data_IF_564193809095
#
_entry.id   IF_564193809095
#
_cell.length_a   1.000
_cell.length_b   1.000
_cell.length_c   1.000
_cell.angle_alpha   90.00
_cell.angle_beta   90.00
_cell.angle_gamma   90.00
#
_symmetry.space_group_name_H-M   'P 1'
#
loop_
_entity.id
_entity.type
_entity.pdbx_description
1 polymer ?
#
# COMPACT_ATOMS: atom_id res chain seq x y z
N UNK A 1 -10.49 5.67 -9.13
CA UNK A 1 -10.44 5.54 -7.75
C UNK A 1 -9.80 6.86 -7.52
N UNK A 2 -10.02 8.22 -6.60
CA UNK A 2 -10.00 9.27 -5.79
C UNK A 2 -8.30 9.04 -5.09
N UNK A 3 -7.90 9.72 -5.37
CA UNK A 3 -6.05 9.83 -4.44
C UNK A 3 -5.97 11.24 -3.91
N UNK A 4 -6.05 11.47 -2.60
CA UNK A 4 -5.86 12.53 -1.63
C UNK A 4 -4.91 12.64 -0.43
N UNK A 5 -3.74 13.35 -0.28
CA UNK A 5 -3.05 13.45 0.56
C UNK A 5 -3.44 14.29 1.57
N UNK A 6 -3.66 14.06 2.54
CA UNK A 6 -3.87 14.87 3.86
C UNK A 6 -3.14 15.72 4.00
N UNK A 7 -3.36 16.94 3.51
CA UNK A 7 -1.96 18.50 4.32
C UNK A 7 -2.33 18.83 6.19
N UNK A 8 -3.54 19.03 6.06
CA UNK A 8 -4.09 19.61 7.13
C UNK A 8 -5.50 19.04 7.73
N UNK A 9 -6.53 19.16 6.76
CA UNK A 9 -7.88 18.30 7.39
C UNK A 9 -8.27 17.46 6.49
N UNK A 10 -9.37 16.65 7.48
CA UNK A 10 -9.69 15.22 6.16
C UNK A 10 -10.96 15.33 5.34
N UNK A 11 -11.05 14.97 4.28
CA UNK A 11 -11.89 15.01 3.59
C UNK A 11 -13.54 14.36 4.50
N UNK A 12 -14.65 15.31 4.21
CA UNK A 12 -15.37 14.92 4.35
C UNK A 12 -16.41 13.87 3.49
N UNK A 13 -16.04 12.54 4.18
CA UNK A 13 -17.26 11.45 3.19
C UNK A 13 -18.37 10.74 3.92
N UNK A 14 -19.31 11.03 3.07
CA UNK A 14 -20.01 10.25 3.45
C UNK A 14 -20.46 8.63 3.56
N UNK A 15 -20.44 8.02 4.58
CA UNK A 15 -20.93 6.66 4.53
C UNK A 15 -19.50 5.97 3.97
N UNK A 16 -18.85 5.70 5.11
CA UNK A 16 -17.43 5.05 4.45
C UNK A 16 -17.31 3.55 4.71
N UNK A 17 -16.75 2.68 4.23
CA UNK A 17 -16.11 1.42 4.67
C UNK A 17 -13.93 1.71 4.91
N UNK A 18 -13.67 1.66 5.95
CA UNK A 18 -12.27 2.31 5.81
C UNK A 18 -11.20 1.08 6.87
N UNK A 19 -10.54 0.92 5.60
CA UNK A 19 -9.15 0.19 6.45
C UNK A 19 -8.01 1.19 6.47
N UNK A 20 -7.37 0.94 8.01
CA UNK A 20 -6.59 1.57 8.05
C UNK A 20 -4.86 0.77 8.24
N UNK A 21 -3.73 1.54 7.58
CA UNK A 21 -2.40 0.82 7.48
C UNK A 21 -1.30 1.53 7.18
N UNK A 22 -0.19 1.46 7.08
CA UNK A 22 0.99 1.58 6.63
C UNK A 22 0.90 1.82 4.91
N UNK A 23 0.26 0.59 4.41
CA UNK A 23 -0.36 0.39 2.81
C UNK A 23 1.35 0.25 1.91
N UNK A 24 2.23 0.36 2.21
CA UNK A 24 3.82 0.73 1.40
C UNK A 24 3.96 -0.52 0.15
N UNK A 25 3.67 -1.39 0.67
CA UNK A 25 3.17 -2.59 -0.08
C UNK A 25 2.09 -3.27 -0.05
N UNK A 26 0.96 -3.22 -0.94
CA UNK A 26 -0.47 -3.79 -0.89
C UNK A 26 -0.12 -5.24 -0.99
N UNK A 27 0.73 -6.39 0.11
CA UNK A 27 0.89 -7.40 0.04
C UNK A 27 -0.59 -8.38 0.53
N UNK A 28 -0.65 -9.73 0.32
CA UNK A 28 -2.05 -10.75 1.12
C UNK A 28 -2.15 -10.48 1.56
N UNK A 29 -1.98 -9.99 3.20
CA UNK A 29 -2.29 -9.24 4.17
C UNK A 29 -2.65 -8.29 3.85
N UNK A 30 -2.65 -7.11 3.29
CA UNK A 30 -3.43 -5.94 2.90
C UNK A 30 -4.53 -5.95 2.14
N UNK A 31 -4.49 -7.22 1.29
CA UNK A 31 -5.08 -7.35 0.03
C UNK A 31 -6.58 -7.68 0.89
N UNK A 32 -6.25 -8.57 1.77
CA UNK A 32 -7.42 -9.31 2.74
C UNK A 32 -8.21 -8.12 3.82
N UNK A 33 -7.86 -6.91 4.13
CA UNK A 33 -8.37 -5.96 5.08
C UNK A 33 -8.91 -5.13 3.51
N UNK A 34 -8.63 -4.90 2.77
CA UNK A 34 -9.03 -4.18 0.93
C UNK A 34 -10.38 -4.70 0.66
N UNK A 35 -10.35 -6.19 -0.11
CA UNK A 35 -11.54 -6.91 0.43
C UNK A 35 -12.40 -6.65 1.06
N UNK A 36 -12.53 -6.71 2.60
CA UNK A 36 -13.57 -6.67 3.47
C UNK A 36 -13.94 -5.17 3.22
N UNK A 37 -13.56 -4.30 3.22
CA UNK A 37 -13.94 -2.75 2.90
C UNK A 37 -14.66 -2.24 1.22
N UNK A 38 -14.23 -3.50 0.42
CA UNK A 38 -14.90 -3.54 -0.90
C UNK A 38 -16.59 -3.95 -0.34
N UNK A 39 -16.43 -5.10 0.14
CA UNK A 39 -18.09 -6.13 -0.08
C UNK A 39 -18.72 -4.99 0.50
N UNK A 40 -18.13 -3.86 1.74
CA UNK A 40 -19.33 -3.26 2.25
C UNK A 40 -20.07 -2.16 1.56
N UNK A 41 -19.41 -2.17 -0.13
CA UNK A 41 -19.79 -1.41 -1.62
C UNK A 41 -21.49 -1.75 -1.70
N UNK A 42 -21.46 -2.67 -0.96
CA UNK A 42 -22.96 -3.40 -1.69
C UNK A 42 -24.20 -2.81 -0.68
N UNK A 43 -23.91 -2.24 0.59
CA UNK A 43 -24.57 -1.53 1.51
C UNK A 43 -24.19 0.00 0.90
N UNK A 44 -23.81 0.50 0.15
CA UNK A 44 -23.82 1.78 -0.08
C UNK A 44 -22.79 2.43 0.31
N UNK A 45 -21.42 1.80 1.22
CA UNK A 45 -20.79 2.47 1.67
C UNK A 45 -19.38 2.55 0.85
N UNK A 46 -18.95 3.64 0.59
CA UNK A 46 -17.74 4.19 -0.02
C UNK A 46 -16.31 3.46 0.55
N UNK A 47 -15.68 2.71 -0.50
CA UNK A 47 -14.22 2.29 -0.08
C UNK A 47 -13.03 2.84 0.01
N UNK A 48 -13.05 3.08 1.49
CA UNK A 48 -11.53 3.82 1.58
C UNK A 48 -10.34 3.08 2.22
N UNK A 49 -9.11 3.00 1.92
CA UNK A 49 -7.64 3.39 2.46
C UNK A 49 -7.30 4.04 2.88
N UNK A 50 -6.99 4.03 4.24
CA UNK A 50 -6.50 5.44 4.85
C UNK A 50 -4.77 5.04 5.44
N UNK A 51 -4.03 5.44 4.67
CA UNK A 51 -2.76 5.10 4.64
C UNK A 51 -1.81 6.06 5.75
N UNK A 52 -1.46 5.43 6.46
CA UNK A 52 -1.11 6.47 7.72
C UNK A 52 0.64 6.36 7.66
N UNK A 53 1.34 7.16 7.44
CA UNK A 53 2.34 7.34 7.70
C UNK A 53 3.10 7.19 5.61
N UNK A 54 4.11 8.21 5.85
CA UNK A 54 4.91 8.01 3.82
C UNK A 54 6.76 7.56 4.62
N UNK A 55 6.89 5.99 3.92
CA UNK A 55 8.46 5.89 4.23
C UNK A 55 9.68 6.26 2.50
N UNK A 56 10.37 7.12 3.27
CA UNK A 56 11.36 7.59 2.15
C UNK A 56 11.60 6.72 1.15
N UNK A 57 11.80 5.59 0.96
CA UNK A 57 11.72 4.12 0.17
C UNK A 57 10.38 3.71 0.31
N UNK A 58 9.74 2.96 -0.84
CA UNK A 58 8.55 2.29 -0.27
C UNK A 58 8.98 1.04 -1.66
N UNK A 59 7.90 0.06 -1.25
CA UNK A 59 7.75 -1.00 -2.22
C UNK A 59 7.50 -1.32 -3.32
N UNK A 60 6.16 -0.06 -3.53
CA UNK A 60 5.21 0.13 -4.37
C UNK A 60 5.60 2.16 -4.61
N UNK A 61 6.01 2.14 -6.03
CA UNK A 61 5.32 3.73 -6.04
C UNK A 61 4.61 4.39 -5.88
N UNK A 62 3.77 5.71 -5.43
CA UNK A 62 2.11 5.85 -5.31
C UNK A 62 1.12 5.94 -6.85
N UNK A 63 1.93 5.64 -7.67
CA UNK A 63 1.03 5.25 -9.26
C UNK A 63 0.76 3.81 -9.02
N UNK A 64 1.78 2.96 -8.80
CA UNK A 64 1.94 1.87 -9.00
C UNK A 64 0.77 1.30 -7.77
N UNK A 65 0.42 1.81 -6.56
CA UNK A 65 -0.36 1.53 -5.48
C UNK A 65 -1.79 2.35 -5.53
N UNK A 66 -1.95 3.51 -6.22
CA UNK A 66 -2.72 3.45 -6.92
C UNK A 66 -3.76 2.46 -7.44
N UNK A 67 -3.08 2.29 -8.34
CA UNK A 67 -3.40 1.24 -9.73
C UNK A 67 -3.90 -0.03 -9.18
N UNK A 68 -3.06 -0.73 -8.30
CA UNK A 68 -3.32 -1.98 -7.45
C UNK A 68 -4.76 -1.26 -6.55
N UNK A 69 -5.20 -0.49 -6.27
CA UNK A 69 -6.20 -0.15 -5.01
C UNK A 69 -7.72 0.28 -6.23
N UNK A 70 -7.17 0.45 -7.35
CA UNK A 70 -8.35 0.98 -7.81
C UNK A 70 -8.68 -0.47 -8.78
N UNK A 71 -7.97 -1.34 -8.87
CA UNK A 71 -7.82 -2.64 -9.91
C UNK A 71 -8.92 -3.74 -8.62
N UNK A 72 -8.30 -3.18 -7.44
CA UNK A 72 -9.36 -4.12 -6.21
C UNK A 72 -10.56 -3.79 -5.99
N UNK A 73 -10.57 -2.16 -6.77
CA UNK A 73 -12.18 -1.81 -6.40
C UNK A 73 -11.71 -0.62 -5.41
N UNK A 74 -11.10 -0.35 -4.64
CA UNK A 74 -11.44 1.36 -4.08
C UNK A 74 -11.44 2.50 -4.35
N UNK A 75 -12.53 3.24 -4.02
CA UNK A 75 -13.13 4.32 -4.15
C UNK A 75 -11.67 5.51 -4.20
N UNK A 76 -11.41 5.84 -2.64
CA UNK A 76 -10.90 6.48 -2.53
C UNK A 76 -9.56 6.10 -1.76
N UNK A 77 -8.09 6.67 -1.66
CA UNK A 77 -6.86 6.56 -1.14
C UNK A 77 -6.47 7.97 -0.56
N UNK A 78 -6.73 7.55 0.55
CA UNK A 78 -6.35 8.57 1.69
C UNK A 78 -4.35 8.53 2.02
N UNK A 79 -3.49 9.26 1.98
CA UNK A 79 -2.14 9.40 1.97
C UNK A 79 -2.11 10.16 3.24
N UNK A 80 -2.49 9.90 4.49
CA UNK A 80 -1.79 10.61 5.63
C UNK A 80 -0.32 10.89 6.25
N UNK A 81 0.42 11.64 6.12
CA UNK A 81 1.77 12.02 6.38
C UNK A 81 1.66 12.01 8.13
N UNK A 82 2.27 11.67 9.03
CA UNK A 82 2.51 11.70 10.23
C UNK A 82 3.15 13.11 10.26
N UNK A 83 2.07 14.38 10.70
CA UNK A 83 2.59 15.53 11.07
C UNK A 83 2.58 15.54 12.66
N UNK A 84 2.86 16.70 13.11
CA UNK A 84 3.09 17.14 14.49
C UNK A 84 1.65 16.52 15.16
N UNK A 85 0.56 17.42 14.35
CA UNK A 85 -0.62 16.89 15.19
C UNK A 85 -1.26 15.76 15.08
N UNK A 86 -0.99 14.90 13.66
CA UNK A 86 -1.31 13.53 13.41
C UNK A 86 -0.84 13.12 14.78
N UNK A 87 0.68 12.65 14.89
CA UNK A 87 1.71 12.05 15.32
C UNK A 87 1.34 12.14 17.38
N UNK A 88 0.54 13.23 17.71
CA UNK A 88 0.52 13.76 18.68
C UNK A 88 -1.48 13.59 19.36
N UNK A 89 -1.88 13.16 18.24
CA UNK A 89 -3.55 13.13 18.34
C UNK A 89 -3.83 11.87 19.71
N UNK A 90 -4.78 12.06 20.23
CA UNK A 90 -5.23 10.91 21.41
C UNK A 90 -6.18 9.98 20.33
N UNK A 91 -5.68 8.79 20.59
CA UNK A 91 -6.76 7.30 20.09
C UNK A 91 -8.25 7.44 19.36
N UNK A 92 -8.91 8.26 20.88
CA UNK A 92 -9.98 8.56 21.19
C UNK A 92 -10.31 9.76 20.29
N UNK A 93 -9.50 10.60 20.20
CA UNK A 93 -9.51 12.02 19.16
C UNK A 93 -10.08 11.42 18.04
N UNK A 94 -8.55 10.53 17.52
CA UNK A 94 -8.53 10.01 15.75
C UNK A 94 -9.69 9.24 15.83
N UNK A 95 -10.59 8.79 16.83
CA UNK A 95 -11.77 7.99 16.50
C UNK A 95 -13.04 8.91 15.95
N UNK A 96 -12.96 9.90 17.06
CA UNK A 96 -14.11 10.77 16.96
C UNK A 96 -13.95 11.94 15.77
N UNK A 97 -13.12 12.69 15.77
CA UNK A 97 -12.91 13.32 14.44
C UNK A 97 -12.49 12.90 13.81
N UNK A 98 -11.85 12.16 13.01
CA UNK A 98 -11.62 12.04 11.88
C UNK A 98 -12.53 10.14 11.20
N UNK A 99 -12.61 9.65 12.58
CA UNK A 99 -13.51 8.18 11.62
C UNK A 99 -14.66 8.62 11.67
N UNK A 100 -15.31 8.97 12.98
CA UNK A 100 -16.69 9.43 12.95
C UNK A 100 -16.74 10.89 12.23
N UNK A 101 -16.38 11.93 12.64
CA UNK A 101 -16.69 13.32 12.25
C UNK A 101 -16.41 13.21 10.46
N UNK A 102 -15.34 12.88 10.07
CA UNK A 102 -15.05 13.43 8.71
C UNK A 102 -15.30 12.60 7.75
N UNK A 103 -15.01 11.14 7.81
CA UNK A 103 -14.95 10.01 7.42
C UNK A 103 -16.50 9.16 7.25
N UNK A 104 -17.39 9.80 8.42
CA UNK A 104 -18.44 8.62 8.36
C UNK A 104 -18.79 7.59 8.22
N UNK A 105 -17.98 6.69 8.99
CA UNK A 105 -17.69 5.72 9.07
C UNK A 105 -18.77 4.47 9.26
N UNK A 106 -18.93 3.66 8.69
CA UNK A 106 -20.34 2.44 9.54
C UNK A 106 -19.31 1.17 9.62
N UNK A 107 -17.85 1.14 8.56
CA UNK A 107 -17.66 0.19 9.10
C UNK A 107 -16.02 -0.15 8.86
N UNK A 108 -14.84 -0.71 9.94
CA UNK A 108 -13.47 -0.06 9.82
C UNK A 108 -12.83 -1.83 9.95
N UNK A 109 -11.99 -2.36 9.00
CA UNK A 109 -11.50 -3.45 8.96
C UNK A 109 -9.72 -2.84 9.34
N UNK A 110 -9.07 -3.99 10.05
CA UNK A 110 -8.23 -3.40 10.69
C UNK A 110 -7.21 -4.74 10.89
N UNK A 111 -5.92 -4.88 11.08
CA UNK A 111 -5.29 -6.32 11.74
C UNK A 111 -5.14 -6.47 12.91
N UNK A 112 -5.19 -7.35 13.76
CA UNK A 112 -4.87 -8.03 15.23
C UNK A 112 -4.01 -7.05 15.86
N UNK A 113 -2.81 -6.58 15.06
CA UNK A 113 -1.48 -5.74 15.41
C UNK A 113 -2.04 -4.34 15.16
N UNK A 114 -3.18 -4.03 14.69
CA UNK A 114 -2.69 -2.01 14.29
C UNK A 114 -3.06 -1.31 15.76
N UNK A 115 -2.35 -0.48 15.50
CA UNK A 115 -2.20 0.51 16.79
C UNK A 115 -2.09 1.75 16.00
N UNK A 116 -2.65 2.82 16.47
CA UNK A 116 -3.07 4.22 15.91
C UNK A 116 -2.45 4.76 17.34
N UNK A 117 -2.69 6.42 16.97
CA UNK A 117 -3.29 7.30 18.10
C UNK A 117 -1.69 7.62 18.62
N UNK A 118 -1.54 8.90 19.50
CA UNK A 118 -0.40 8.92 20.31
C UNK A 118 0.26 7.67 20.88
N UNK A 119 1.68 7.88 20.88
CA UNK A 119 2.15 6.42 21.74
C UNK A 119 1.74 5.01 21.37
N UNK A 120 0.99 4.91 20.14
CA UNK A 120 0.26 3.92 19.71
C UNK A 120 -0.78 3.36 20.75
N UNK A 121 -1.39 3.89 21.64
CA UNK A 121 -2.25 3.79 22.77
C UNK A 121 -3.61 2.96 21.94
N UNK A 122 -3.95 3.17 20.87
CA UNK A 122 -5.02 2.98 20.26
C UNK A 122 -4.67 1.44 19.73
N UNK A 123 -6.87 0.88 19.64
CA UNK A 123 -6.15 -0.67 19.41
C UNK A 123 -7.39 -1.35 18.75
N UNK A 124 -7.55 -2.49 18.27
CA UNK A 124 -8.54 -3.08 17.96
C UNK A 124 -9.50 -3.01 18.85
N UNK A 125 -9.27 -3.49 20.05
CA UNK A 125 -10.26 -3.44 21.32
C UNK A 125 -10.94 -2.07 21.40
N UNK A 126 -10.30 -0.66 21.26
CA UNK A 126 -10.90 0.13 21.69
C UNK A 126 -11.95 0.87 20.21
N UNK A 127 -11.20 0.30 18.85
CA UNK A 127 -12.39 0.32 18.10
C UNK A 127 -13.39 -0.39 17.79
N UNK A 128 -13.47 -1.39 18.67
CA UNK A 128 -14.70 -2.04 19.08
C UNK A 128 -15.93 -1.63 19.75
N UNK A 129 -15.14 -0.98 21.17
CA UNK A 129 -15.53 -0.53 22.10
C UNK A 129 -16.44 0.77 21.61
N UNK A 130 -15.76 1.63 20.97
CA UNK A 130 -16.29 3.12 19.98
C UNK A 130 -17.24 2.34 18.86
N UNK A 131 -17.10 1.90 18.58
CA UNK A 131 -17.84 0.75 16.91
C UNK A 131 -19.21 0.81 17.83
N UNK A 132 -19.72 -0.02 18.91
CA UNK A 132 -20.76 -0.30 19.85
C UNK A 132 -21.50 1.24 20.20
N UNK A 133 -20.44 2.28 20.64
CA UNK A 133 -21.02 3.33 20.85
C UNK A 133 -21.68 4.02 20.59
N UNK A 134 -20.87 4.34 19.31
CA UNK A 134 -21.07 5.84 18.15
C UNK A 134 -22.03 4.86 16.53
N UNK A 135 -22.27 3.44 16.30
CA UNK A 135 -22.61 2.70 15.23
C UNK A 135 -21.98 2.21 14.22
N UNK A 136 -20.39 2.15 14.40
CA UNK A 136 -19.88 1.84 13.31
C UNK A 136 -19.42 0.28 13.47
N UNK A 137 -19.44 -0.62 12.32
CA UNK A 137 -18.62 -2.13 12.90
C UNK A 137 -17.22 -2.19 12.61
N UNK A 138 -16.35 -2.83 13.84
CA UNK A 138 -15.49 -2.98 13.70
C UNK A 138 -14.89 -4.89 13.34
N UNK A 139 -13.55 -5.10 12.25
CA UNK A 139 -13.99 -6.28 12.06
C UNK A 139 -12.15 -6.40 11.96
N UNK A 140 -11.68 -7.14 12.95
CA UNK A 140 -10.49 -7.64 13.64
C UNK A 140 -9.86 -8.88 12.59
N UNK A 141 -9.06 -8.58 11.57
CA UNK A 141 -8.49 -9.79 10.69
C UNK A 141 -6.96 -10.68 11.30
N UNK A 142 -6.97 -11.62 11.32
CA UNK A 142 -6.17 -12.16 11.56
C UNK A 142 -4.81 -12.13 10.62
N UNK A 143 -3.63 -12.22 11.25
CA UNK A 143 -2.53 -11.94 9.82
C UNK A 143 -2.34 -13.55 8.99
N UNK A 144 -2.18 -12.81 7.75
CA UNK A 144 -2.30 -13.92 6.69
C UNK A 144 -0.64 -14.27 7.27
N UNK A 145 -0.54 -15.87 7.44
CA UNK A 145 1.02 -16.41 7.30
C UNK A 145 1.14 -16.78 6.30
N UNK A 146 2.80 -16.95 6.34
CA UNK A 146 3.58 -18.09 5.56
C UNK A 146 4.44 -18.60 5.94
N UNK A 147 3.73 -19.99 6.52
CA UNK A 147 4.58 -20.88 7.13
C UNK A 147 4.48 -20.46 8.25
N UNK A 148 5.52 -20.07 9.29
CA UNK A 148 5.31 -19.55 10.70
C UNK A 148 5.58 -18.23 10.83
N UNK A 149 5.78 -17.77 9.48
CA UNK A 149 6.04 -16.29 9.38
C UNK A 149 4.91 -15.48 9.09
N UNK A 150 4.57 -14.41 9.51
CA UNK A 150 3.47 -13.52 9.70
C UNK A 150 3.64 -12.66 8.08
N UNK A 151 3.17 -12.69 6.88
CA UNK A 151 3.45 -11.86 5.52
C UNK A 151 3.47 -10.10 6.30
N UNK A 152 4.06 -9.65 5.80
CA UNK A 152 4.02 -8.30 6.55
C UNK A 152 5.28 -7.62 5.73
N UNK A 153 5.30 -5.89 5.45
CA UNK A 153 6.02 -5.15 4.68
C UNK A 153 7.32 -5.26 4.49
N UNK A 154 8.11 -5.90 6.26
CA UNK A 154 9.26 -5.90 6.31
C UNK A 154 9.52 -7.19 5.54
N UNK A 155 9.39 -8.50 5.92
CA UNK A 155 9.33 -9.72 5.13
C UNK A 155 9.27 -9.67 3.62
N UNK A 156 8.16 -8.83 2.66
CA UNK A 156 8.41 -8.61 1.58
C UNK A 156 9.83 -7.89 1.25
N UNK A 157 10.26 -6.65 2.00
CA UNK A 157 11.50 -5.45 1.89
C UNK A 157 12.93 -6.89 2.20
N UNK A 158 12.41 -7.52 2.76
CA UNK A 158 13.57 -8.65 3.09
C UNK A 158 13.96 -9.67 2.46
N UNK A 159 12.78 -10.27 1.37
CA UNK A 159 13.39 -10.99 0.29
C UNK A 159 13.30 -10.07 -1.03
N UNK A 160 13.00 -8.89 -1.01
CA UNK A 160 13.66 -7.83 -1.97
C UNK A 160 15.04 -7.76 -1.91
N UNK A 161 15.17 -7.27 -1.02
CA UNK A 161 16.28 -7.00 -0.63
C UNK A 161 17.43 -8.28 -0.92
N UNK A 162 17.26 -9.36 -0.96
CA UNK A 162 17.64 -10.29 -0.75
C UNK A 162 17.99 -10.89 -2.42
N UNK A 163 17.02 -10.34 -3.00
CA UNK A 163 16.85 -10.44 -5.05
C UNK A 163 15.64 -12.02 -4.94
N UNK A 164 14.93 -12.38 -4.06
CA UNK A 164 14.02 -13.48 -3.71
C UNK A 164 12.67 -13.36 -4.66
N UNK A 165 12.83 -13.01 -6.04
CA UNK A 165 11.91 -12.64 -6.70
C UNK A 165 10.52 -13.77 -6.57
N UNK A 166 10.72 -14.59 -6.51
CA UNK A 166 9.44 -16.08 -6.48
C UNK A 166 9.08 -15.80 -4.79
N UNK A 167 9.68 -15.27 -3.77
CA UNK A 167 8.97 -15.01 -2.66
C UNK A 167 8.45 -14.19 -2.26
N UNK A 168 8.87 -12.97 -3.27
CA UNK A 168 8.49 -11.24 -3.52
C UNK A 168 6.76 -11.47 -3.77
N UNK A 169 6.83 -12.32 -4.92
CA UNK A 169 5.90 -12.57 -6.09
C UNK A 169 4.96 -13.38 -4.83
N UNK A 170 5.22 -14.45 -4.06
CA UNK A 170 4.11 -15.25 -3.57
C UNK A 170 3.61 -14.50 -2.14
N UNK A 171 4.78 -13.27 -1.75
CA UNK A 171 4.03 -12.41 -0.57
C UNK A 171 3.36 -11.21 -1.27
N UNK A 172 3.47 -10.45 -1.77
CA UNK A 172 2.83 -9.52 -3.03
C UNK A 172 1.42 -9.60 -3.53
N UNK A 173 1.57 -11.11 -4.54
CA UNK A 173 0.79 -11.95 -5.34
C UNK A 173 0.61 -11.50 -6.47
N UNK A 174 1.47 -10.51 -7.18
CA UNK A 174 2.11 -9.72 -8.14
C UNK A 174 3.86 -10.13 -8.29
N UNK A 175 4.04 -9.97 -9.79
CA UNK A 175 5.53 -9.58 -9.67
C UNK A 175 6.17 -8.52 -9.44
N UNK A 176 7.23 -8.02 -9.13
CA UNK A 176 7.86 -7.18 -8.99
C UNK A 176 8.47 -6.32 -10.05
N UNK A 177 7.67 -5.21 -10.51
CA UNK A 177 7.65 -4.42 -11.43
C UNK A 177 8.27 -2.87 -11.47
N UNK A 178 8.80 -2.15 -12.36
CA UNK A 178 9.27 -0.94 -12.67
C UNK A 178 9.13 -0.47 -13.70
N UNK A 179 8.58 0.65 -13.11
CA UNK A 179 8.11 1.73 -14.30
C UNK A 179 9.06 3.11 -14.59
N UNK A 180 9.26 3.45 -15.54
CA UNK A 180 10.56 4.51 -15.53
C UNK A 180 10.52 5.16 -17.30
N UNK A 181 11.47 6.29 -17.31
CA UNK A 181 11.65 6.53 -18.20
C UNK A 181 12.50 5.87 -19.24
N UNK A 182 12.54 6.13 -19.95
CA UNK A 182 14.02 5.48 -21.28
C UNK A 182 14.56 6.11 -21.87
N UNK A 183 15.69 5.95 -21.29
CA UNK A 183 17.24 6.88 -21.20
C UNK A 183 18.05 6.91 -22.06
N UNK A 184 18.59 7.56 -22.50
CA UNK A 184 19.76 7.09 -23.63
C UNK A 184 20.69 7.03 -22.74
N UNK A 185 21.62 5.80 -22.90
CA UNK A 185 22.62 5.35 -22.14
C UNK A 185 24.09 5.57 -22.80
N UNK A 186 24.92 5.26 -22.82
CA UNK A 186 26.30 5.35 -23.60
C UNK A 186 26.47 4.63 -24.63
N UNK A 187 25.66 4.52 -25.08
CA UNK A 187 25.28 3.83 -26.67
C UNK A 187 26.29 2.86 -26.78
N UNK A 188 26.79 1.80 -25.99
CA UNK A 188 27.47 0.91 -25.93
C UNK A 188 27.35 -0.64 -26.20
N UNK A 189 25.83 -0.72 -26.05
CA UNK A 189 25.26 -1.88 -26.97
C UNK A 189 25.20 -1.68 -28.35
N UNK A 190 24.91 -0.37 -28.91
CA UNK A 190 25.80 -0.63 -30.43
C UNK A 190 26.63 -0.85 -31.05
N UNK A 191 27.62 -0.80 -29.87
CA UNK A 191 28.86 -1.41 -30.83
C UNK A 191 29.25 -2.61 -30.48
N UNK A 192 28.52 -3.19 -29.60
CA UNK A 192 28.98 -4.54 -29.27
C UNK A 192 27.52 -5.54 -29.59
N UNK A 193 26.64 -5.24 -30.79
CA UNK A 193 25.74 -6.00 -31.12
C UNK A 193 24.61 -6.25 -30.29
N UNK A 194 24.81 -5.66 -29.09
CA UNK A 194 23.50 -5.95 -27.97
C UNK A 194 22.76 -4.32 -27.92
N UNK A 195 21.89 -4.36 -28.56
CA UNK A 195 21.13 -2.43 -28.46
C UNK A 195 20.18 -3.08 -27.31
N UNK A 196 20.73 -2.34 -26.19
CA UNK A 196 20.07 -2.16 -24.64
C UNK A 196 19.19 -0.58 -24.42
N UNK A 197 18.25 -0.81 -23.87
CA UNK A 197 17.44 0.21 -23.04
C UNK A 197 17.34 0.09 -21.99
N UNK A 198 18.08 1.53 -21.37
CA UNK A 198 18.35 2.58 -20.12
C UNK A 198 16.52 2.49 -19.48
N UNK A 199 16.53 1.77 -18.66
CA UNK A 199 15.27 2.47 -17.40
C UNK A 199 15.34 3.57 -16.48
N UNK A 200 15.03 4.37 -15.82
CA UNK A 200 15.85 5.23 -14.39
C UNK A 200 13.84 5.13 -14.11
N UNK A 201 14.43 4.40 -12.65
CA UNK A 201 13.39 4.15 -11.58
C UNK A 201 13.23 5.52 -10.99
N UNK A 202 12.13 5.37 -10.43
CA UNK A 202 11.83 6.51 -8.89
C UNK A 202 12.51 6.25 -8.57
N UNK A 203 13.35 7.70 -7.61
CA UNK A 203 14.00 7.78 -6.45
C UNK A 203 13.58 7.06 -5.43
N UNK A 204 11.76 6.94 -4.93
CA UNK A 204 11.24 6.43 -3.91
C UNK A 204 11.20 4.97 -3.86
N UNK A 205 11.46 4.27 -5.04
CA UNK A 205 11.34 2.67 -5.18
C UNK A 205 12.34 2.07 -4.75
N UNK A 206 11.45 0.83 -4.12
CA UNK A 206 12.72 -0.16 -3.57
C UNK A 206 13.20 -1.05 -4.77
N UNK A 207 14.61 -0.63 -5.01
CA UNK A 207 15.01 -1.59 -6.19
C UNK A 207 15.78 -2.76 -5.35
N UNK A 208 15.31 -3.88 -6.22
CA UNK A 208 16.38 -5.07 -5.93
C UNK A 208 17.89 -5.28 -5.87
N UNK A 209 19.04 -5.93 -5.18
CA UNK A 209 20.29 -6.31 -5.27
C UNK A 209 20.78 -5.56 -7.26
N UNK A 210 21.52 -5.00 -6.97
CA UNK A 210 22.45 -5.80 -8.50
C UNK A 210 22.87 -6.50 -8.83
N UNK A 211 22.02 -6.86 -10.15
CA UNK A 211 22.56 -7.98 -10.74
C UNK A 211 21.47 -8.43 -11.88
N UNK A 212 21.64 -9.71 -12.76
CA UNK A 212 20.88 -10.21 -13.59
C UNK A 212 19.70 -10.49 -13.41
N UNK A 213 18.50 -10.20 -14.19
CA UNK A 213 16.86 -10.21 -13.92
C UNK A 213 16.28 -11.23 -15.07
N UNK A 214 15.57 -12.56 -15.12
CA UNK A 214 14.71 -12.55 -16.26
C UNK A 214 13.65 -11.74 -16.02
N UNK A 215 13.87 -10.90 -17.28
CA UNK A 215 12.26 -9.98 -16.64
C UNK A 215 11.38 -10.08 -18.06
N UNK A 216 10.33 -9.66 -18.03
CA UNK A 216 9.08 -9.34 -19.19
C UNK A 216 9.16 -7.56 -19.11
N UNK A 217 9.41 -6.58 -20.47
CA UNK A 217 9.07 -5.68 -20.59
C UNK A 217 7.69 -5.21 -21.48
N UNK A 218 6.78 -4.44 -21.31
CA UNK A 218 6.01 -3.61 -21.48
C UNK A 218 5.71 -2.85 -21.97
N UNK A 219 5.87 -2.73 -23.22
CA UNK A 219 5.90 -1.24 -24.01
C UNK A 219 4.88 -0.97 -24.94
N UNK A 220 4.22 -0.17 -24.72
CA UNK A 220 2.57 0.36 -25.45
C UNK A 220 1.88 -1.37 -25.25
N UNK A 221 1.37 -1.87 -26.73
CA UNK A 221 0.38 -3.15 -26.00
C UNK A 221 1.11 -4.39 -26.66
N UNK A 222 2.48 -4.17 -26.75
CA UNK A 222 3.62 -5.60 -26.68
C UNK A 222 4.20 -5.58 -25.10
N UNK A 223 4.79 -7.13 -25.36
CA UNK A 223 5.43 -7.73 -24.44
C UNK A 223 6.50 -8.47 -24.95
N UNK A 224 8.04 -8.11 -24.07
CA UNK A 224 9.17 -8.89 -24.81
C UNK A 224 9.50 -9.31 -23.53
N UNK A 225 10.13 -10.95 -23.47
CA UNK A 225 10.95 -11.07 -22.92
C UNK A 225 12.15 -11.14 -22.74
N UNK A 226 12.99 -10.65 -22.17
CA UNK A 226 14.61 -10.20 -21.57
C UNK A 226 15.40 -10.06 -20.22
N UNK A 227 16.25 -9.57 -20.35
CA UNK A 227 17.65 -9.46 -19.08
C UNK A 227 18.11 -8.15 -19.25
N UNK A 228 17.24 -7.97 -17.71
CA UNK A 228 17.44 -6.72 -17.31
C UNK A 228 18.49 -6.83 -16.48
N UNK A 229 20.00 -5.52 -16.20
CA UNK A 229 20.54 -5.48 -15.25
C UNK A 229 20.30 -4.76 -14.27
N UNK A 230 20.51 -5.01 -13.13
CA UNK A 230 19.99 -3.76 -12.18
C UNK A 230 21.88 -3.73 -11.30
N UNK A 231 22.07 -1.98 -11.52
CA UNK A 231 23.37 -1.51 -11.63
C UNK A 231 23.31 -0.26 -10.95
#
# INVERSE_FOLDING_TARGET
MEYLRIENDFPRISHSAVTLGKFDGIHRGHQKLVEKIIEQKQEGAQAVVLALGTASRTILTKEERCRILEEMGVDILLECPLTEKIRHMKAENFIKEILIGDLQVSYVAVGEDFRFGYERKGTPAMLKEFGKKYGFHTEVLPKKMDGRRKISSTFVREELNRGNMEKFRFLMGTDFSVEGIVEHGRGMGHKYLLPTTNLIPPVEKLMPPNGVYITVSHFRDRSYQGITNVG
#
